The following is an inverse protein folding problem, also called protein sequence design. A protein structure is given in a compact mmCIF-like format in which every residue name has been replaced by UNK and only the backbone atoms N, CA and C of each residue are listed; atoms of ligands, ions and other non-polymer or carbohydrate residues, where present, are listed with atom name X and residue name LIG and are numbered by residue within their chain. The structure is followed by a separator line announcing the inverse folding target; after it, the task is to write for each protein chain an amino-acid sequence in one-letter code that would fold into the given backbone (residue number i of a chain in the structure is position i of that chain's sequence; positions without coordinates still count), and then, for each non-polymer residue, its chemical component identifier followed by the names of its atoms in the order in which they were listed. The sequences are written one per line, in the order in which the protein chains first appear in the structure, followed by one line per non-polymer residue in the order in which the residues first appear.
data_IF_274066858520
#
_entry.id   IF_274066858520
#
_cell.length_a   1.000
_cell.length_b   1.000
_cell.length_c   1.000
_cell.angle_alpha   90.00
_cell.angle_beta   90.00
_cell.angle_gamma   90.00
#
_symmetry.space_group_name_H-M   'P 1'
#
loop_
_entity.id
_entity.type
_entity.pdbx_description
1 polymer ?
#
# COMPACT_ATOMS: atom_id res chain seq x y z
N UNK A 1 -5.84 7.35 -23.70
CA UNK A 1 -6.16 6.27 -22.77
C UNK A 1 -6.28 7.35 -21.04
N UNK A 2 -6.58 6.18 -20.41
CA UNK A 2 -7.55 6.84 -18.82
C UNK A 2 -6.14 6.59 -18.01
N UNK A 3 -5.87 7.26 -17.22
CA UNK A 3 -5.05 6.97 -16.10
C UNK A 3 -5.29 6.45 -14.97
N UNK A 4 -4.54 4.80 -14.39
CA UNK A 4 -5.09 3.87 -13.22
C UNK A 4 -5.73 4.81 -12.27
N UNK A 5 -6.96 4.10 -11.77
CA UNK A 5 -7.08 4.66 -10.57
C UNK A 5 -6.53 4.59 -9.49
N UNK A 6 -6.93 5.98 -8.28
CA UNK A 6 -5.38 6.20 -7.31
C UNK A 6 -5.28 4.28 -6.48
N UNK A 7 -6.12 3.80 -6.35
CA UNK A 7 -6.16 2.18 -5.42
C UNK A 7 -4.87 1.41 -6.71
N UNK A 8 -5.37 1.40 -7.55
CA UNK A 8 -4.40 1.01 -8.91
C UNK A 8 -2.79 1.11 -8.56
N UNK A 9 -2.87 2.46 -8.88
CA UNK A 9 -1.47 3.08 -8.73
C UNK A 9 -0.46 3.06 -7.48
N UNK A 10 -1.58 2.84 -6.19
CA UNK A 10 -0.88 2.56 -5.12
C UNK A 10 -0.52 1.04 -5.14
N UNK A 11 -0.86 -0.05 -5.80
CA UNK A 11 -0.74 -1.44 -5.73
C UNK A 11 0.59 -1.45 -6.41
N UNK A 12 0.62 -0.89 -7.79
CA UNK A 12 1.92 -0.63 -8.62
C UNK A 12 3.14 -0.04 -7.34
N UNK A 13 3.01 0.83 -7.11
CA UNK A 13 3.74 1.46 -6.36
C UNK A 13 4.56 0.32 -5.37
N UNK A 14 3.34 -0.52 -4.11
CA UNK A 14 3.82 -1.31 -3.28
C UNK A 14 4.53 -2.73 -3.90
N UNK A 15 3.96 -3.08 -5.05
CA UNK A 15 4.73 -4.12 -5.26
C UNK A 15 6.51 -4.29 -6.08
N UNK A 16 6.12 -2.72 -6.65
CA UNK A 16 7.85 -2.32 -7.21
C UNK A 16 8.53 -1.94 -6.14
N UNK A 17 8.34 -1.84 -5.07
CA UNK A 17 9.05 -0.92 -4.01
C UNK A 17 9.51 -2.79 -3.37
N UNK A 18 8.79 -3.28 -3.45
CA UNK A 18 9.12 -4.54 -2.65
C UNK A 18 9.31 -4.17 -1.22
N UNK A 19 9.10 -3.52 -0.48
CA UNK A 19 9.23 -2.95 1.03
C UNK A 19 8.02 -2.37 1.77
N UNK A 20 7.88 -2.16 2.64
CA UNK A 20 6.64 -0.77 3.51
C UNK A 20 7.66 0.31 2.83
N UNK A 21 5.86 0.93 2.59
CA UNK A 21 6.24 1.97 2.04
C UNK A 21 5.22 3.16 3.39
N UNK A 22 5.76 4.11 3.61
CA UNK A 22 5.07 4.86 4.62
C UNK A 22 3.73 5.62 3.79
N UNK A 23 2.96 6.20 4.55
CA UNK A 23 1.85 6.75 4.06
C UNK A 23 2.59 8.13 3.11
N UNK A 24 3.20 8.44 3.74
CA UNK A 24 3.98 9.93 2.77
C UNK A 24 4.60 10.07 1.80
N UNK A 25 5.25 8.74 1.59
CA UNK A 25 6.12 7.93 0.76
C UNK A 25 4.96 7.80 -0.47
N UNK A 26 3.82 6.98 -0.39
CA UNK A 26 3.23 6.67 -1.34
C UNK A 26 1.91 8.33 -1.45
N UNK A 27 2.54 9.02 -0.74
CA UNK A 27 1.45 10.41 -1.58
C UNK A 27 1.77 10.93 -2.64
N UNK A 28 3.81 11.05 -2.18
CA UNK A 28 4.70 11.57 -3.14
C UNK A 28 4.48 10.80 -4.51
N UNK A 29 4.73 9.56 -4.07
CA UNK A 29 5.12 8.72 -5.41
C UNK A 29 3.63 8.89 -6.01
N UNK A 30 2.37 8.72 -5.55
CA UNK A 30 1.21 8.79 -6.60
C UNK A 30 0.43 10.01 -7.08
N UNK A 31 1.19 10.61 -5.96
CA UNK A 31 0.95 12.09 -6.82
C UNK A 31 -0.43 13.00 -5.91
N UNK A 32 -0.51 12.80 -4.71
CA UNK A 32 -2.05 12.23 -3.90
C UNK A 32 -1.91 12.98 -2.52
N UNK A 33 -2.77 13.55 -1.71
CA UNK A 33 -3.25 14.10 -0.99
C UNK A 33 -2.99 12.25 0.39
N UNK A 34 -2.31 12.53 1.46
CA UNK A 34 -2.63 11.70 2.34
C UNK A 34 -3.89 11.27 2.26
N UNK A 35 -4.77 11.72 2.56
CA UNK A 35 -6.11 11.06 3.31
C UNK A 35 -6.84 10.53 1.76
N UNK A 36 -6.28 10.80 0.45
CA UNK A 36 -6.74 10.27 -0.62
C UNK A 36 -6.18 8.93 -0.57
N UNK A 37 -4.88 8.97 -0.22
CA UNK A 37 -4.18 7.80 -0.24
C UNK A 37 -4.55 6.56 1.13
N UNK A 38 -5.09 7.23 2.05
CA UNK A 38 -5.70 6.66 2.93
C UNK A 38 -6.64 5.86 2.55
N UNK A 39 -7.53 6.49 1.95
CA UNK A 39 -8.99 6.16 1.44
C UNK A 39 -8.81 5.06 0.28
N UNK A 40 -7.55 5.08 -0.52
CA UNK A 40 -7.44 4.16 -1.46
C UNK A 40 -6.56 3.04 -0.80
N UNK A 41 -6.25 2.79 0.20
CA UNK A 41 -5.74 1.92 1.10
C UNK A 41 -6.54 1.04 1.73
N UNK A 42 -7.34 1.64 2.10
CA UNK A 42 -8.69 1.10 2.61
C UNK A 42 -9.33 0.40 1.40
N UNK A 43 -9.69 0.72 0.67
CA UNK A 43 -10.40 0.13 -0.32
C UNK A 43 -10.01 -0.88 -1.41
N UNK A 44 -8.23 -1.11 -1.02
CA UNK A 44 -7.26 -1.97 -1.54
C UNK A 44 -7.28 -2.81 -0.76
N UNK A 45 -7.26 -2.81 -0.04
CA UNK A 45 -7.28 -3.65 1.75
C UNK A 45 -8.54 -4.29 1.51
N UNK A 46 -9.63 -3.63 1.62
CA UNK A 46 -10.66 -4.30 1.27
C UNK A 46 -10.94 -5.01 -0.28
N UNK A 47 -10.90 -4.65 -0.93
CA UNK A 47 -10.85 -5.39 -2.40
C UNK A 47 -9.78 -6.36 -2.08
N UNK A 48 -8.76 -6.76 -1.69
CA UNK A 48 -7.90 -7.76 -1.64
C UNK A 48 -8.26 -9.09 -0.41
N UNK A 49 -9.26 -8.62 0.22
CA UNK A 49 -10.13 -9.15 1.04
C UNK A 49 -10.94 -9.91 0.29
N UNK A 50 -11.59 -9.60 -0.59
CA UNK A 50 -12.89 -9.88 -0.81
C UNK A 50 -12.84 -11.16 -1.69
N UNK A 51 -11.08 -10.70 -2.38
CA UNK A 51 -10.71 -11.88 -3.45
C UNK A 51 -9.93 -12.98 -2.67
N UNK A 52 -10.14 -13.66 -4.22
CA UNK A 52 -9.28 -14.83 -3.52
C UNK A 52 -7.44 -15.17 -3.67
N UNK A 53 -6.96 -13.89 -3.37
CA UNK A 53 -5.96 -13.44 -4.69
C UNK A 53 -4.24 -14.25 -3.46
N UNK A 54 -3.70 -14.59 -3.86
CA UNK A 54 -2.16 -14.82 -3.20
C UNK A 54 -1.72 -13.85 -2.78
N UNK A 55 -1.93 -12.51 -3.09
CA UNK A 55 -1.42 -11.09 -2.31
C UNK A 55 -2.52 -10.55 -1.86
N UNK A 56 -1.81 -9.89 -0.82
CA UNK A 56 -2.46 -8.69 0.29
C UNK A 56 -1.64 -7.86 0.69
N UNK A 57 -2.22 -6.63 1.30
CA UNK A 57 -1.72 -5.77 1.41
C UNK A 57 -1.74 -5.44 3.19
N UNK A 58 -0.64 -5.55 3.71
CA UNK A 58 -0.25 -5.31 5.17
C UNK A 58 -0.14 -4.20 5.53
N UNK A 59 -0.27 -3.53 6.70
CA UNK A 59 -0.05 -2.81 7.27
C UNK A 59 0.42 -2.72 8.96
N UNK A 60 2.09 -2.38 9.00
CA UNK A 60 3.09 -2.78 9.17
C UNK A 60 3.90 -1.31 10.09
N UNK A 61 3.94 -0.92 11.31
CA UNK A 61 5.07 0.25 11.68
C UNK A 61 6.33 0.02 11.35
N UNK A 62 7.19 0.53 10.89
CA UNK A 62 8.09 1.04 11.01
C UNK A 62 9.41 1.95 11.50
N UNK A 63 10.24 1.82 12.32
CA UNK A 63 10.66 2.94 13.85
C UNK A 63 11.36 4.28 12.07
N UNK A 64 11.10 5.47 12.84
CA UNK A 64 11.73 6.04 11.98
C UNK A 64 12.33 7.21 12.94
N UNK A 65 13.53 6.68 13.12
CA UNK A 65 13.98 8.28 14.12
C UNK A 65 13.65 7.92 15.94
N UNK A 66 12.67 9.07 16.08
CA UNK A 66 12.12 9.04 17.59
C UNK A 66 10.70 8.36 17.43
N UNK A 67 10.12 8.08 16.34
CA UNK A 67 8.94 8.09 16.21
C UNK A 67 8.70 6.41 15.53
N UNK A 68 7.45 5.78 15.34
CA UNK A 68 6.86 4.89 14.78
C UNK A 68 6.20 5.33 13.60
N UNK A 69 6.38 4.89 11.99
CA UNK A 69 5.44 5.13 11.17
C UNK A 69 4.79 4.36 10.32
N UNK A 70 3.54 4.79 10.29
CA UNK A 70 2.64 3.67 9.56
C UNK A 70 3.39 3.28 7.75
N UNK A 71 3.24 2.06 7.68
CA UNK A 71 3.69 1.73 6.42
C UNK A 71 3.10 0.17 5.81
N UNK A 72 3.04 0.52 4.45
CA UNK A 72 2.05 -0.64 3.90
C UNK A 72 3.16 -1.43 3.25
N UNK A 73 2.95 -2.47 2.88
CA UNK A 73 3.75 -3.40 1.70
C UNK A 73 2.85 -4.38 1.12
N UNK A 74 2.76 -5.17 -0.29
CA UNK A 74 1.98 -6.29 -0.80
C UNK A 74 3.05 -7.28 -0.15
N UNK A 75 2.36 -8.11 0.24
CA UNK A 75 3.17 -9.91 0.46
C UNK A 75 2.24 -10.73 -0.17
N UNK A 76 2.83 -11.66 -0.87
CA UNK A 76 2.49 -12.91 -1.01
C UNK A 76 2.30 -14.05 -0.03
N UNK A 77 0.86 -14.42 0.10
CA UNK A 77 0.17 -15.32 1.26
C UNK A 77 0.91 -16.43 1.63
N UNK A 78 1.59 -16.97 -0.02
CA UNK A 78 1.97 -18.59 0.18
C UNK A 78 3.23 -18.26 0.17
N UNK A 79 4.04 -16.99 0.44
CA UNK A 79 4.87 -17.14 0.62
C UNK A 79 5.00 -17.39 2.38
N UNK A 80 5.07 -18.16 3.00
CA UNK A 80 4.63 -17.75 4.63
C UNK A 80 6.35 -18.01 5.19
N UNK A 81 6.57 -16.93 6.07
CA UNK A 81 7.53 -17.52 6.56
C UNK A 81 8.30 -18.46 7.10
#
# INVERSE_FOLDING_TARGET
MTSPSLPTRLEAILYLKGRPVSIGELAELADADRRSVEEALVALTASYAQRDSALEVVEQRVATGCSCARAWAIWSKTCCR
#
